data_IF_211788518191
#
_entry.id   IF_211788518191
#
_cell.length_a   1.000
_cell.length_b   1.000
_cell.length_c   1.000
_cell.angle_alpha   90.00
_cell.angle_beta   90.00
_cell.angle_gamma   90.00
#
_symmetry.space_group_name_H-M   'P 1'
#
loop_
_entity.id
_entity.type
_entity.pdbx_description
1 polymer ?
#
# COMPACT_ATOMS: atom_id res chain seq x y z
N UNK A 1 12.33 4.78 -7.12
CA UNK A 1 11.49 5.04 -7.54
C UNK A 1 10.61 5.72 -6.54
N UNK A 2 9.68 5.17 -5.79
CA UNK A 2 8.72 5.44 -4.36
C UNK A 2 9.85 6.71 -4.28
N UNK A 3 10.43 6.52 -3.52
CA UNK A 3 11.45 7.10 -2.91
C UNK A 3 11.88 8.70 -3.74
N UNK A 4 11.97 8.29 -4.97
CA UNK A 4 12.02 9.98 -5.97
C UNK A 4 11.06 10.84 -6.01
N UNK A 5 9.56 9.90 -6.07
CA UNK A 5 8.45 10.22 -6.52
C UNK A 5 7.66 11.41 -4.79
N UNK A 6 7.61 9.88 -4.08
CA UNK A 6 7.20 10.12 -2.74
C UNK A 6 8.02 10.61 -1.45
N UNK A 7 9.06 10.13 -1.68
CA UNK A 7 9.81 10.14 -0.36
C UNK A 7 9.73 11.16 0.49
N UNK A 8 9.57 12.38 0.30
CA UNK A 8 9.58 13.61 1.30
C UNK A 8 8.36 13.60 2.20
N UNK A 9 7.25 12.71 1.71
CA UNK A 9 5.56 13.03 2.45
C UNK A 9 4.85 11.54 3.27
N UNK A 10 6.26 10.63 2.81
CA UNK A 10 5.82 9.30 3.27
C UNK A 10 6.21 9.35 4.61
N UNK A 11 5.85 8.52 5.45
CA UNK A 11 5.47 7.98 6.76
C UNK A 11 5.48 7.36 7.16
N UNK A 12 6.28 6.10 7.49
CA UNK A 12 6.08 5.13 8.32
C UNK A 12 5.88 4.57 9.35
N UNK A 13 4.81 3.69 9.80
CA UNK A 13 5.02 3.27 11.31
C UNK A 13 4.55 1.82 11.49
N UNK A 14 4.90 1.39 12.47
CA UNK A 14 5.24 0.23 12.77
C UNK A 14 4.09 -0.52 13.30
N UNK A 15 3.58 -0.86 12.99
CA UNK A 15 1.62 -2.14 13.28
C UNK A 15 1.99 -2.74 14.24
N UNK A 16 2.67 -3.35 14.18
CA UNK A 16 3.53 -5.00 15.17
C UNK A 16 4.71 -5.39 15.08
N UNK A 17 5.43 -5.95 16.24
CA UNK A 17 6.48 -6.50 16.03
C UNK A 17 6.01 -8.19 16.19
N UNK A 18 6.16 -9.22 16.08
CA UNK A 18 5.72 -10.64 16.79
C UNK A 18 7.02 -11.85 16.47
N UNK A 19 7.62 -12.48 17.34
CA UNK A 19 8.41 -13.57 17.33
C UNK A 19 7.60 -14.62 16.89
N UNK A 20 8.39 -14.96 16.23
CA UNK A 20 8.13 -16.51 15.08
C UNK A 20 8.66 -17.24 15.41
N UNK A 21 8.67 -18.72 15.95
CA UNK A 21 9.26 -20.18 16.35
C UNK A 21 9.24 -21.09 15.23
N UNK A 22 10.18 -21.68 14.87
CA UNK A 22 10.30 -23.01 14.67
C UNK A 22 11.06 -23.99 15.07
N UNK A 23 10.73 -25.21 15.66
CA UNK A 23 11.20 -26.15 16.18
C UNK A 23 12.44 -26.76 15.35
N UNK A 24 13.29 -27.12 15.93
CA UNK A 24 14.68 -27.97 15.73
C UNK A 24 15.57 -29.16 16.20
N UNK A 25 16.75 -29.77 15.97
CA UNK A 25 16.84 -30.82 16.44
C UNK A 25 17.65 -30.06 17.39
N UNK A 26 18.64 -28.49 17.54
CA UNK A 26 18.65 -27.73 18.43
C UNK A 26 17.78 -26.84 19.07
N UNK A 27 16.89 -27.14 19.79
CA UNK A 27 15.31 -26.42 20.26
C UNK A 27 15.06 -25.30 19.00
N UNK A 28 14.57 -24.42 19.90
CA UNK A 28 13.46 -23.56 19.19
C UNK A 28 14.65 -22.54 18.35
N UNK A 29 13.76 -22.35 17.17
CA UNK A 29 14.74 -21.28 16.35
C UNK A 29 13.71 -20.31 16.38
N UNK A 30 13.82 -18.95 16.98
CA UNK A 30 13.54 -17.59 17.04
C UNK A 30 13.65 -16.81 15.41
N UNK A 31 12.70 -16.18 15.21
CA UNK A 31 13.01 -14.74 14.49
C UNK A 31 11.88 -14.03 14.26
N UNK A 32 11.71 -12.54 14.31
CA UNK A 32 10.72 -11.34 14.38
C UNK A 32 10.52 -11.22 12.91
N UNK A 33 8.85 -11.30 13.43
CA UNK A 33 7.98 -10.65 11.83
C UNK A 33 7.66 -9.01 12.18
N UNK A 34 7.51 -8.24 11.23
CA UNK A 34 7.12 -6.91 11.78
C UNK A 34 6.28 -6.56 10.39
N UNK A 35 5.43 -5.93 11.25
CA UNK A 35 4.40 -5.33 9.74
C UNK A 35 4.32 -3.94 10.02
N UNK A 36 4.92 -3.13 8.83
CA UNK A 36 4.67 -1.82 8.62
C UNK A 36 3.99 -1.18 7.63
N UNK A 37 3.13 0.02 8.00
CA UNK A 37 2.55 0.57 7.02
C UNK A 37 2.96 1.92 6.57
N UNK A 38 3.09 2.19 5.06
CA UNK A 38 3.49 3.63 4.55
C UNK A 38 2.08 4.23 4.46
N UNK A 39 2.32 5.64 4.61
CA UNK A 39 1.34 6.24 3.49
C UNK A 39 2.06 8.16 3.50
N UNK A 40 1.45 8.78 2.74
CA UNK A 40 1.55 10.26 2.97
C UNK A 40 0.05 11.05 3.01
N UNK A 41 -0.19 10.44 3.97
CA UNK A 41 -2.26 10.88 3.96
C UNK A 41 -3.08 12.15 3.19
N UNK A 42 -2.36 11.55 1.62
CA UNK A 42 -3.19 12.35 0.53
C UNK A 42 -3.26 11.72 -0.10
N UNK A 43 -3.52 9.96 0.19
CA UNK A 43 -4.06 9.14 -1.09
C UNK A 43 -3.34 8.25 -1.47
N UNK A 44 -2.01 7.63 -0.49
CA UNK A 44 -1.35 6.77 -1.28
C UNK A 44 -0.42 6.14 0.64
N UNK A 45 -1.24 4.51 0.19
CA UNK A 45 -0.39 3.60 1.20
C UNK A 45 0.08 2.58 0.67
N UNK A 46 1.27 1.88 1.81
CA UNK A 46 1.97 0.62 1.48
C UNK A 46 1.71 -0.17 2.57
N UNK A 47 1.57 -1.50 2.55
CA UNK A 47 1.35 -1.96 3.90
C UNK A 47 3.10 -3.16 3.67
N UNK A 48 3.67 -3.14 4.25
CA UNK A 48 5.18 -4.68 4.37
C UNK A 48 5.16 -4.82 5.56
N UNK A 49 5.19 -6.63 4.88
CA UNK A 49 5.65 -7.68 5.94
C UNK A 49 6.61 -8.24 5.90
N UNK A 50 7.59 -8.20 6.78
CA UNK A 50 8.83 -9.29 6.45
C UNK A 50 9.29 -9.52 7.77
N UNK A 51 10.15 -11.14 7.94
CA UNK A 51 10.86 -11.74 9.16
C UNK A 51 12.30 -11.65 9.01
N UNK A 52 12.74 -11.55 9.48
CA UNK A 52 14.47 -11.60 9.94
C UNK A 52 14.94 -12.10 10.94
N UNK A 53 16.29 -12.29 11.13
CA UNK A 53 16.78 -12.67 12.23
C UNK A 53 16.54 -11.74 13.58
N UNK A 54 17.07 -10.21 13.01
CA UNK A 54 17.14 -9.04 14.29
C UNK A 54 15.43 -8.05 13.95
N UNK A 55 15.50 -7.54 15.18
CA UNK A 55 14.14 -5.94 14.50
C UNK A 55 14.29 -5.67 13.86
N UNK A 56 15.53 -5.06 13.77
CA UNK A 56 15.95 -3.25 13.17
C UNK A 56 15.82 -3.60 11.56
N UNK A 57 16.69 -5.19 11.26
CA UNK A 57 16.12 -5.65 9.83
C UNK A 57 15.05 -6.43 9.29
N UNK A 58 14.03 -6.44 10.16
CA UNK A 58 12.70 -6.79 10.35
C UNK A 58 12.07 -5.89 9.99
N UNK A 59 12.15 -4.20 10.16
CA UNK A 59 11.74 -3.21 10.38
C UNK A 59 12.14 -2.75 8.91
N UNK A 60 13.44 -2.63 8.64
CA UNK A 60 13.70 -2.22 7.64
C UNK A 60 13.19 -2.94 6.00
N UNK A 61 13.64 -3.87 6.40
CA UNK A 61 13.20 -5.07 5.41
C UNK A 61 11.49 -4.56 4.95
N UNK A 62 10.60 -4.92 6.05
CA UNK A 62 9.51 -4.52 6.12
C UNK A 62 8.77 -3.20 5.33
N UNK A 63 9.89 -2.08 5.42
CA UNK A 63 9.85 -0.48 4.97
C UNK A 63 10.14 -0.62 3.76
N UNK A 64 11.13 -1.05 3.34
CA UNK A 64 11.32 -1.37 2.05
C UNK A 64 10.06 -2.02 1.17
N UNK A 65 9.59 -2.76 1.37
CA UNK A 65 8.35 -3.57 1.24
C UNK A 65 7.27 -2.96 1.09
N UNK A 66 6.76 -2.12 2.05
CA UNK A 66 5.68 -1.63 2.02
C UNK A 66 5.65 -0.25 1.02
N UNK A 67 7.21 0.31 0.46
CA UNK A 67 6.95 1.30 -0.29
C UNK A 67 7.32 0.27 -1.17
N UNK A 68 7.29 -0.69 -2.13
CA UNK A 68 7.53 -1.18 -3.29
C UNK A 68 5.56 -1.45 -3.46
N UNK A 69 4.93 -2.00 -2.48
CA UNK A 69 3.79 -2.08 -2.37
C UNK A 69 2.86 -1.01 -2.20
N UNK A 70 3.07 -0.11 -2.45
CA UNK A 70 2.34 1.49 -2.56
C UNK A 70 0.82 1.45 -3.45
N UNK A 71 0.05 1.65 -2.92
CA UNK A 71 -1.36 1.63 -3.92
C UNK A 71 -1.85 3.04 -3.51
N UNK A 72 -2.51 3.98 -4.77
CA UNK A 72 -3.76 4.75 -4.38
C UNK A 72 -5.04 4.17 -3.66
N UNK A 73 -4.68 5.32 -3.53
CA UNK A 73 -6.35 5.55 -2.61
C UNK A 73 -7.26 6.52 -3.19
N UNK A 74 -8.66 5.82 -3.43
CA UNK A 74 -9.65 6.28 -4.28
C UNK A 74 -10.15 7.53 -3.31
N UNK A 75 -10.39 8.12 -2.42
CA UNK A 75 -11.06 9.58 -1.72
C UNK A 75 -12.67 10.07 -2.37
N UNK A 76 -13.66 9.87 -1.64
CA UNK A 76 -14.75 10.47 -2.54
C UNK A 76 -15.82 11.54 -1.45
N UNK A 77 -16.77 11.64 -1.66
CA UNK A 77 -17.93 12.51 -0.53
C UNK A 77 -18.73 11.22 0.18
N UNK A 78 -19.38 11.54 1.02
CA UNK A 78 -20.32 10.88 1.58
C UNK A 78 -22.09 11.17 0.43
N UNK A 79 -22.28 12.50 0.68
CA UNK A 79 -23.11 13.51 -0.49
C UNK A 79 -22.93 14.01 -1.43
N UNK A 80 -23.40 15.46 -1.13
CA UNK A 80 -23.01 17.25 -1.39
C UNK A 80 -21.63 16.77 -1.13
N UNK A 81 -20.79 17.43 -3.06
CA UNK A 81 -19.42 17.39 -2.97
C UNK A 81 -18.85 18.57 -2.76
N UNK A 82 -19.34 18.89 -1.61
CA UNK A 82 -18.35 20.46 -1.04
C UNK A 82 -16.92 20.01 -0.56
N UNK A 83 -16.47 20.44 -1.06
CA UNK A 83 -14.73 20.71 -0.07
C UNK A 83 -14.32 19.91 -0.81
N UNK A 84 -12.97 19.15 -0.22
CA UNK A 84 -11.93 18.29 -0.25
C UNK A 84 -12.54 16.81 -0.18
N UNK A 85 -12.25 15.75 -0.98
CA UNK A 85 -13.05 14.41 -0.68
C UNK A 85 -12.75 14.42 0.76
N UNK A 86 -13.32 13.05 1.24
CA UNK A 86 -13.08 13.28 3.21
C UNK A 86 -13.42 11.76 3.49
N UNK A 87 -14.16 10.85 2.93
CA UNK A 87 -14.26 9.76 3.09
C UNK A 87 -14.11 8.72 1.97
N UNK A 88 -14.56 7.22 1.86
CA UNK A 88 -14.57 6.35 0.74
C UNK A 88 -15.71 6.53 -0.34
N UNK A 89 -15.22 6.55 -1.34
CA UNK A 89 -16.54 6.87 -2.41
C UNK A 89 -17.76 5.69 -2.55
N UNK A 90 -17.43 4.49 -2.18
CA UNK A 90 -18.28 3.37 -2.28
C UNK A 90 -18.05 2.67 -1.12
N UNK A 91 -19.61 1.79 -0.96
CA UNK A 91 -19.31 0.64 0.45
C UNK A 91 -18.39 -0.39 -0.32
N UNK A 92 -16.85 -0.82 0.33
CA UNK A 92 -15.96 -1.79 -0.55
C UNK A 92 -15.79 -2.38 0.80
N UNK A 93 -15.27 -3.71 0.39
CA UNK A 93 -15.09 -5.16 0.82
C UNK A 93 -13.48 -5.83 0.63
N UNK A 94 -12.97 -5.82 1.64
CA UNK A 94 -11.49 -6.68 1.38
C UNK A 94 -11.87 -7.77 2.48
N UNK A 95 -11.00 -9.21 1.97
CA UNK A 95 -10.95 -10.14 2.46
C UNK A 95 -9.16 -10.71 2.61
N UNK A 96 -8.91 -11.42 3.86
CA UNK A 96 -7.90 -11.88 3.54
C UNK A 96 -8.19 -12.83 5.16
N UNK A 97 -8.04 -14.69 4.55
CA UNK A 97 -8.44 -15.46 5.19
C UNK A 97 -9.14 -15.29 5.27
N UNK A 98 -10.18 -15.67 7.11
CA UNK A 98 -11.61 -15.32 7.48
C UNK A 98 -11.80 -13.93 8.08
N UNK A 99 -10.61 -13.46 7.88
CA UNK A 99 -11.15 -11.94 7.95
C UNK A 99 -11.60 -11.17 6.69
N UNK A 100 -13.11 -10.20 7.02
CA UNK A 100 -13.50 -9.67 5.96
C UNK A 100 -13.29 -8.65 6.93
N UNK A 101 -13.47 -7.27 6.02
CA UNK A 101 -13.05 -5.82 6.67
C UNK A 101 -13.50 -4.76 5.24
N UNK A 102 -15.45 -4.12 5.98
CA UNK A 102 -16.08 -3.60 5.12
C UNK A 102 -15.79 -2.19 5.77
N UNK A 103 -15.35 -1.24 4.28
CA UNK A 103 -15.46 0.68 4.32
C UNK A 103 -16.90 0.94 3.96
N UNK A 104 -17.21 1.73 5.02
CA UNK A 104 -18.62 2.31 4.41
C UNK A 104 -18.29 3.88 4.32
N UNK A 105 -18.96 4.49 3.35
CA UNK A 105 -18.96 5.95 3.47
C UNK A 105 -19.74 7.07 4.67
N UNK A 106 -18.79 7.91 5.52
CA UNK A 106 -19.31 8.47 6.62
C UNK A 106 -19.78 9.75 6.11
N UNK A 107 -20.88 10.50 7.00
CA UNK A 107 -20.51 11.97 7.09
C UNK A 107 -19.70 12.75 7.36
N UNK A 108 -19.13 13.95 6.94
CA UNK A 108 -18.36 15.20 7.52
C UNK A 108 -17.85 15.13 8.69
N UNK A 109 -16.97 14.91 9.80
CA UNK A 109 -16.68 15.33 10.94
C UNK A 109 -16.70 14.04 11.78
N UNK A 110 -17.39 12.55 11.14
CA UNK A 110 -17.31 11.14 11.68
C UNK A 110 -16.21 10.54 12.75
N UNK A 111 -14.68 11.38 12.02
CA UNK A 111 -13.79 10.73 12.11
C UNK A 111 -13.88 8.69 11.43
N UNK A 112 -12.73 8.64 11.96
CA UNK A 112 -12.73 6.91 11.50
C UNK A 112 -13.63 6.19 12.35
N UNK A 113 -13.71 5.48 12.59
CA UNK A 113 -14.66 4.19 13.54
C UNK A 113 -14.13 3.36 13.08
N UNK A 114 -13.05 2.91 13.80
CA UNK A 114 -12.40 1.26 13.54
C UNK A 114 -11.53 1.27 14.34
N UNK A 115 -11.11 -0.31 14.90
CA UNK A 115 -10.26 -1.05 15.49
C UNK A 115 -8.85 0.20 15.36
N UNK A 116 -8.04 -0.39 16.65
CA UNK A 116 -6.81 0.54 16.60
C UNK A 116 -5.91 0.26 15.05
N UNK A 117 -5.49 -0.86 14.40
CA UNK A 117 -4.70 -0.88 13.27
C UNK A 117 -5.31 -0.60 12.15
N UNK A 118 -6.30 -0.98 11.69
CA UNK A 118 -7.12 -0.43 10.74
C UNK A 118 -7.05 1.01 10.90
N UNK A 119 -7.40 1.46 11.91
CA UNK A 119 -7.63 3.14 11.90
C UNK A 119 -6.33 3.58 11.50
N UNK A 120 -5.32 3.41 11.97
CA UNK A 120 -3.77 3.51 11.16
C UNK A 120 -3.74 4.10 10.02
N UNK A 121 -4.14 2.62 9.69
CA UNK A 121 -4.21 2.25 7.65
C UNK A 121 -5.39 2.94 7.37
N UNK A 122 -5.96 3.72 7.89
CA UNK A 122 -7.29 4.39 6.80
C UNK A 122 -6.61 5.85 6.86
N UNK A 123 -6.12 5.92 8.41
CA UNK A 123 -5.52 7.47 8.27
C UNK A 123 -4.26 8.02 7.74
N UNK A 124 -2.93 7.08 7.29
CA UNK A 124 -2.29 7.02 6.47
C UNK A 124 -2.66 7.07 5.26
N UNK A 125 -4.06 6.10 4.62
CA UNK A 125 -4.43 6.62 3.37
C UNK A 125 -5.29 7.98 2.92
N UNK A 126 -4.84 8.94 4.07
CA UNK A 126 -5.99 9.59 4.06
C UNK A 126 -7.48 10.25 3.89
N UNK A 127 -8.22 9.22 4.51
CA UNK A 127 -9.43 9.55 4.71
C UNK A 127 -9.36 9.96 6.11
N UNK A 128 -10.91 10.96 6.02
CA UNK A 128 -10.62 11.39 7.05
C UNK A 128 -11.78 10.86 7.72
N UNK A 129 -12.94 10.12 7.40
CA UNK A 129 -14.22 9.84 7.71
C UNK A 129 -14.42 8.34 7.09
N UNK A 130 -14.90 7.25 8.10
CA UNK A 130 -15.31 5.97 7.65
C UNK A 130 -15.88 5.38 8.65
N UNK A 131 -17.03 4.76 8.43
CA UNK A 131 -17.42 3.52 8.83
C UNK A 131 -16.53 2.45 8.84
N UNK A 132 -16.30 1.09 9.41
CA UNK A 132 -15.46 -0.05 9.58
C UNK A 132 -16.58 -0.78 9.82
N UNK A 133 -16.63 -2.25 9.03
CA UNK A 133 -17.36 -3.75 9.77
C UNK A 133 -16.22 -4.49 9.79
N UNK A 134 -16.19 -5.27 10.48
CA UNK A 134 -14.77 -6.29 10.63
C UNK A 134 -15.91 -7.87 10.99
N UNK A 135 -15.91 -8.45 10.08
CA UNK A 135 -16.55 -10.38 10.50
C UNK A 135 -14.98 -11.07 10.36
N UNK A 136 -14.73 -12.18 11.34
CA UNK A 136 -13.96 -12.97 11.15
C UNK A 136 -13.02 -12.93 12.34
N UNK A 137 -11.89 -13.40 12.41
CA UNK A 137 -10.74 -13.70 13.01
C UNK A 137 -9.93 -12.64 13.70
N UNK A 138 -10.41 -11.36 13.53
CA UNK A 138 -10.08 -9.98 13.67
C UNK A 138 -8.42 -10.10 14.78
N UNK A 139 -8.51 -10.88 16.25
CA UNK A 139 -7.59 -10.72 16.53
C UNK A 139 -6.14 -11.29 15.70
N UNK A 140 -6.03 -11.66 14.86
CA UNK A 140 -5.19 -12.30 13.65
C UNK A 140 -4.89 -10.69 12.79
N UNK A 141 -4.13 -9.71 13.96
CA UNK A 141 -3.33 -8.72 12.92
C UNK A 141 -3.21 -8.51 11.59
N UNK A 142 -2.19 -9.45 11.36
CA UNK A 142 -1.56 -9.52 9.88
C UNK A 142 -2.82 -9.76 8.82
N UNK A 143 -3.87 -10.52 9.15
CA UNK A 143 -5.10 -11.13 7.98
C UNK A 143 -5.87 -9.22 8.13
N UNK A 144 -5.80 -9.11 9.56
CA UNK A 144 -7.14 -7.83 9.09
C UNK A 144 -5.91 -6.22 8.92
N UNK A 145 -4.98 -6.79 8.90
CA UNK A 145 -4.52 -5.12 8.31
C UNK A 145 -4.36 -5.37 6.82
N UNK A 146 -3.97 -7.11 6.09
CA UNK A 146 -4.12 -7.04 4.76
C UNK A 146 -5.48 -6.90 4.30
N UNK A 147 -6.59 -7.07 5.29
CA UNK A 147 -8.50 -7.24 4.34
C UNK A 147 -8.43 -5.55 4.43
N UNK A 148 -7.89 -5.09 5.87
CA UNK A 148 -8.42 -3.72 5.46
C UNK A 148 -7.71 -2.90 4.06
N UNK A 149 -6.13 -3.20 4.03
CA UNK A 149 -5.01 -2.51 2.81
C UNK A 149 -5.93 -3.02 1.55
N UNK A 150 -6.60 -4.13 1.27
CA UNK A 150 -7.51 -4.96 0.34
C UNK A 150 -8.76 -4.13 0.07
N UNK A 151 -9.26 -3.87 1.27
CA UNK A 151 -10.87 -2.69 0.92
C UNK A 151 -10.35 -1.55 0.11
N UNK A 152 -9.25 -1.06 1.36
CA UNK A 152 -8.71 0.38 0.40
C UNK A 152 -8.55 0.55 -1.08
N UNK A 153 -7.98 -0.68 -1.49
CA UNK A 153 -7.12 -1.00 -2.86
C UNK A 153 -8.57 -0.88 -4.10
N UNK A 154 -9.39 -2.10 -3.91
CA UNK A 154 -11.08 -1.86 -4.25
C UNK A 154 -11.61 -0.44 -4.59
N UNK A 155 -10.93 0.50 -3.94
CA UNK A 155 -11.55 2.28 -3.77
C UNK A 155 -11.67 2.13 -5.52
N UNK A 156 -10.39 2.26 -5.78
CA UNK A 156 -10.09 2.28 -7.23
C UNK A 156 -10.66 1.69 -8.42
N UNK A 157 -10.96 0.17 -8.15
CA UNK A 157 -11.37 -0.73 -9.10
C UNK A 157 -12.66 -0.66 -9.16
N UNK A 158 -13.41 -0.17 -8.12
CA UNK A 158 -14.90 0.00 -8.43
C UNK A 158 -15.05 1.12 -9.47
N UNK A 159 -16.14 1.10 -10.37
CA UNK A 159 -16.32 2.05 -11.58
C UNK A 159 -17.59 2.57 -10.92
N UNK A 160 -17.76 3.78 -11.36
CA UNK A 160 -18.61 4.74 -10.82
C UNK A 160 -19.60 5.66 -11.85
N UNK A 161 -20.53 5.94 -11.87
CA UNK A 161 -20.74 6.83 -13.15
C UNK A 161 -20.21 7.59 -13.85
N UNK A 162 -19.19 8.66 -12.61
CA UNK A 162 -17.98 9.85 -13.02
C UNK A 162 -16.92 9.36 -14.00
N UNK A 163 -17.14 8.09 -13.77
CA UNK A 163 -16.18 7.34 -14.77
C UNK A 163 -16.45 6.47 -16.10
N UNK A 164 -17.32 6.59 -16.18
CA UNK A 164 -17.83 5.67 -17.57
C UNK A 164 -18.02 6.44 -18.76
N UNK A 165 -17.08 7.84 -19.08
CA UNK A 165 -16.54 8.42 -20.11
C UNK A 165 -15.62 7.83 -20.69
N UNK A 166 -15.26 6.93 -22.04
CA UNK A 166 -14.22 6.52 -22.14
C UNK A 166 -13.59 7.91 -22.59
N UNK A 167 -11.81 7.14 -22.31
CA UNK A 167 -10.92 8.22 -22.65
C UNK A 167 -9.71 7.58 -23.14
N UNK A 168 -9.63 8.45 -24.10
CA UNK A 168 -7.94 8.08 -25.51
C UNK A 168 -7.66 7.11 -24.63
N UNK A 169 -6.73 6.64 -24.89
CA UNK A 169 -5.25 5.85 -24.44
C UNK A 169 -4.29 6.46 -25.00
N UNK A 170 -3.50 7.07 -23.74
CA UNK A 170 -2.37 8.09 -24.26
C UNK A 170 -1.17 6.64 -24.59
N UNK A 171 -0.36 7.86 -25.53
CA UNK A 171 1.06 6.19 -25.29
C UNK A 171 1.36 6.41 -24.16
N UNK A 172 2.19 4.81 -23.90
CA UNK A 172 3.01 4.62 -22.23
C UNK A 172 4.30 5.74 -22.44
N UNK A 173 4.72 6.25 -21.04
CA UNK A 173 5.75 6.77 -21.41
C UNK A 173 7.16 5.65 -21.36
N UNK A 174 6.54 4.70 -21.78
CA UNK A 174 7.69 3.72 -22.05
C UNK A 174 7.98 3.78 -23.22
N UNK A 175 6.54 4.07 -24.29
CA UNK A 175 7.17 4.11 -26.09
C UNK A 175 7.01 5.64 -26.57
N UNK A 176 6.59 6.62 -25.45
CA UNK A 176 7.36 7.82 -25.48
C UNK A 176 8.89 8.43 -25.79
N UNK A 177 9.87 7.55 -24.38
CA UNK A 177 10.71 7.51 -24.26
C UNK A 177 12.04 6.71 -24.52
N UNK A 178 11.28 5.87 -25.94
CA UNK A 178 12.11 4.81 -25.87
C UNK A 178 13.34 4.97 -26.60
N UNK A 179 13.61 5.92 -27.21
CA UNK A 179 15.36 6.55 -27.33
C UNK A 179 15.93 6.93 -26.60
N UNK A 180 15.38 7.37 -25.20
CA UNK A 180 16.32 7.98 -24.05
C UNK A 180 16.25 7.09 -23.48
N UNK A 181 15.20 5.68 -23.37
CA UNK A 181 15.46 4.83 -22.79
C UNK A 181 16.90 3.97 -23.45
N UNK A 182 16.85 3.67 -24.41
CA UNK A 182 17.84 2.63 -25.44
C UNK A 182 19.55 2.90 -25.44
N UNK A 183 19.13 4.12 -25.03
CA UNK A 183 20.91 5.07 -24.75
C UNK A 183 21.14 4.76 -23.14
N UNK A 184 20.40 5.51 -22.57
CA UNK A 184 20.44 5.36 -21.28
C UNK A 184 19.98 4.47 -20.14
N UNK A 185 19.24 3.43 -20.42
CA UNK A 185 19.03 2.14 -20.34
C UNK A 185 20.22 0.88 -20.73
N UNK A 186 21.31 1.11 -19.39
CA UNK A 186 22.04 -1.04 -19.60
C UNK A 186 21.29 -1.77 -19.45
N UNK A 187 21.14 -3.02 -19.80
CA UNK A 187 20.51 -4.30 -19.21
C UNK A 187 21.50 -4.41 -18.32
N UNK A 188 21.08 -5.50 -17.45
CA UNK A 188 22.61 -5.84 -16.51
C UNK A 188 22.95 -6.89 -16.85
N UNK A 189 24.24 -6.90 -17.83
CA UNK A 189 24.68 -8.60 -18.25
C UNK A 189 25.42 -8.07 -19.25
N UNK A 190 25.84 -6.85 -20.16
CA UNK A 190 26.01 -6.60 -21.56
C UNK A 190 27.30 -5.87 -21.11
N UNK A 191 28.60 -6.53 -21.59
CA UNK A 191 29.81 -5.81 -21.70
C UNK A 191 29.83 -4.94 -22.85
N UNK A 192 30.66 -3.15 -22.92
CA UNK A 192 30.49 -2.57 -23.97
C UNK A 192 31.72 -3.53 -25.11
N UNK A 193 31.32 -4.52 -26.29
CA UNK A 193 31.90 -4.50 -27.83
C UNK A 193 33.05 -2.93 -27.48
N UNK A 194 33.88 -3.15 -27.66
CA UNK A 194 34.64 -1.74 -27.88
C UNK A 194 34.76 -1.37 -29.46
N UNK A 195 34.33 -0.23 -29.01
CA UNK A 195 34.56 0.36 -30.67
C UNK A 195 36.13 0.32 -31.57
N UNK A 196 36.23 -0.04 -32.40
CA UNK A 196 37.87 -0.51 -32.67
C UNK A 196 38.50 1.30 -33.18
N UNK A 197 38.93 1.98 -32.54
CA UNK A 197 39.78 3.18 -32.83
C UNK A 197 39.97 3.03 -34.26
N UNK A 198 39.77 3.60 -35.07
CA UNK A 198 39.97 4.05 -36.27
C UNK A 198 41.41 5.17 -36.34
N UNK A 199 42.44 4.66 -36.65
CA UNK A 199 43.69 5.55 -37.44
C UNK A 199 43.33 6.59 -37.70
#
# INVERSE_FOLDING_TARGET
IIDHFLGSSLKDEVLKIMPVQKQTRAGQRTRFKAFVAIGDFNGHVGLGVKCSKEVATAIRGAIILAKLSVIPVRRGYWGNKIGKPHTVPCKVTGKCGSVLVRLIPAPRGTGIVSAPVPKKLLHMAGIEDCYTSARGSTATLGNFAKATYLAIQQTYSYLTPDLWKERELQKSPYQEFTDYLMHAHRPVGTARSVEPTTH
#
